data_IF_139558218348
#
_entry.id   IF_139558218348
#
_cell.length_a   1.000
_cell.length_b   1.000
_cell.length_c   1.000
_cell.angle_alpha   90.00
_cell.angle_beta   90.00
_cell.angle_gamma   90.00
#
_symmetry.space_group_name_H-M   'P 1'
#
loop_
_entity.id
_entity.type
_entity.pdbx_description
1 polymer ?
#
# COMPACT_ATOMS: atom_id res chain seq x y z
N UNK A 1 15.97 -24.32 -8.95
CA UNK A 1 14.84 -23.69 -9.39
C UNK A 1 15.59 -23.24 -10.86
N UNK A 2 14.71 -23.49 -11.73
CA UNK A 2 15.43 -22.38 -13.16
C UNK A 2 14.88 -20.92 -12.83
N UNK A 3 15.32 -20.53 -13.78
CA UNK A 3 14.94 -19.17 -14.06
C UNK A 3 13.81 -18.77 -14.75
N UNK A 4 13.21 -19.28 -15.15
CA UNK A 4 11.53 -19.47 -15.54
C UNK A 4 10.75 -19.70 -14.83
N UNK A 5 11.38 -20.73 -13.82
CA UNK A 5 10.22 -21.22 -12.64
C UNK A 5 10.08 -19.38 -11.62
N UNK A 6 11.35 -19.14 -11.38
CA UNK A 6 11.57 -17.48 -10.79
C UNK A 6 10.82 -16.77 -11.36
N UNK A 7 10.47 -16.82 -12.73
CA UNK A 7 9.56 -15.71 -13.38
C UNK A 7 7.94 -16.09 -13.58
N UNK A 8 7.83 -17.60 -13.44
CA UNK A 8 6.23 -17.82 -13.28
C UNK A 8 6.17 -17.26 -11.92
N UNK A 9 6.73 -17.45 -10.51
CA UNK A 9 6.46 -17.24 -9.25
C UNK A 9 6.46 -15.53 -9.33
N UNK A 10 7.13 -14.94 -9.88
CA UNK A 10 7.21 -13.33 -10.17
C UNK A 10 5.88 -12.74 -10.46
N UNK A 11 5.47 -13.35 -11.39
CA UNK A 11 4.14 -13.17 -11.98
C UNK A 11 3.13 -13.63 -11.79
N UNK A 12 3.09 -14.36 -11.22
CA UNK A 12 1.77 -14.76 -10.02
C UNK A 12 1.88 -13.97 -8.77
N UNK A 13 2.67 -13.77 -8.10
CA UNK A 13 2.75 -12.79 -6.91
C UNK A 13 2.95 -11.19 -7.26
N UNK A 14 2.35 -11.02 -8.72
CA UNK A 14 2.27 -9.46 -9.09
C UNK A 14 0.90 -9.38 -9.16
N UNK A 15 0.34 -10.70 -9.91
CA UNK A 15 -1.17 -10.44 -10.03
C UNK A 15 -1.87 -10.75 -8.12
N UNK A 16 -1.02 -11.37 -7.29
CA UNK A 16 -2.04 -11.41 -6.20
C UNK A 16 -1.70 -9.79 -5.53
N UNK A 17 -0.24 -9.34 -6.00
CA UNK A 17 -0.22 -7.50 -5.62
C UNK A 17 -1.34 -7.27 -6.54
N UNK A 18 -1.48 -6.83 -7.63
CA UNK A 18 -2.86 -6.32 -7.91
C UNK A 18 -3.93 -6.13 -7.41
N UNK A 19 -4.48 -7.28 -6.75
CA UNK A 19 -5.67 -7.96 -5.98
C UNK A 19 -5.79 -6.36 -4.73
N UNK A 20 -4.62 -7.01 -3.83
CA UNK A 20 -4.28 -6.02 -2.60
C UNK A 20 -3.92 -4.64 -2.76
N UNK A 21 -3.87 -4.60 -4.06
CA UNK A 21 -3.93 -2.61 -4.68
C UNK A 21 -5.50 -2.55 -4.51
N UNK A 22 -6.26 -3.20 -5.37
CA UNK A 22 -7.41 -2.51 -6.00
C UNK A 22 -8.53 -2.86 -4.22
N UNK A 23 -7.77 -3.70 -3.20
CA UNK A 23 -8.32 -3.56 -1.78
C UNK A 23 -8.39 -2.59 -1.12
N UNK A 24 -6.66 -1.91 -1.43
CA UNK A 24 -6.30 -0.71 -0.87
C UNK A 24 -7.12 0.68 -1.18
N UNK A 25 -7.80 0.63 -2.69
CA UNK A 25 -8.19 1.60 -3.24
C UNK A 25 -9.45 1.57 -2.18
N UNK A 26 -10.26 0.49 -2.10
CA UNK A 26 -11.82 0.32 -1.84
C UNK A 26 -11.12 0.70 -0.08
N UNK A 27 -10.42 0.45 0.49
CA UNK A 27 -10.68 0.98 2.05
C UNK A 27 -10.31 2.29 1.96
N UNK A 28 -9.68 2.97 1.63
CA UNK A 28 -8.86 4.52 1.24
C UNK A 28 -10.29 5.34 1.49
N UNK A 29 -11.28 4.60 -0.29
CA UNK A 29 -12.58 5.31 -0.35
C UNK A 29 -13.73 5.12 0.62
N UNK A 30 -13.69 4.17 1.77
CA UNK A 30 -14.28 3.54 2.36
C UNK A 30 -14.24 4.64 3.56
N UNK A 31 -12.77 5.00 3.98
CA UNK A 31 -12.37 5.68 5.04
C UNK A 31 -13.21 7.01 4.18
N UNK A 32 -12.53 7.62 3.73
CA UNK A 32 -12.48 9.11 3.08
C UNK A 32 -14.34 8.96 3.13
N UNK A 33 -15.10 8.14 3.03
CA UNK A 33 -16.83 8.20 2.99
C UNK A 33 -17.09 8.09 4.56
N UNK A 34 -16.52 7.53 5.21
CA UNK A 34 -16.97 7.46 6.54
C UNK A 34 -16.66 8.82 7.50
N UNK A 35 -15.40 9.21 7.10
CA UNK A 35 -14.70 10.62 7.71
C UNK A 35 -15.54 11.86 7.13
N UNK A 36 -16.26 12.12 6.19
CA UNK A 36 -17.45 12.98 5.40
C UNK A 36 -18.45 12.36 5.72
N UNK A 37 -19.41 11.37 6.28
CA UNK A 37 -20.33 10.89 6.86
C UNK A 37 -20.32 11.00 8.24
N UNK A 38 -19.22 11.20 9.08
CA UNK A 38 -18.96 12.03 10.68
C UNK A 38 -18.99 13.21 10.85
N UNK A 39 -18.56 14.32 9.60
CA UNK A 39 -18.88 15.64 9.01
C UNK A 39 -20.17 15.85 9.41
N UNK A 40 -21.11 15.27 7.66
CA UNK A 40 -22.13 15.33 7.95
C UNK A 40 -23.31 14.36 7.94
N UNK A 41 -23.53 13.95 9.42
CA UNK A 41 -24.76 12.33 9.73
C UNK A 41 -25.76 12.40 8.51
N UNK A 42 -26.26 11.50 8.65
CA UNK A 42 -27.85 11.79 7.36
C UNK A 42 -28.51 11.71 8.47
N UNK A 43 -28.42 12.01 10.04
CA UNK A 43 -29.54 12.23 10.50
C UNK A 43 -29.52 14.12 11.01
N UNK A 44 -28.53 14.60 10.36
CA UNK A 44 -28.46 15.97 10.89
C UNK A 44 -28.09 16.59 11.73
N UNK A 45 -28.08 15.67 12.68
CA UNK A 45 -27.46 16.45 14.09
C UNK A 45 -25.89 16.33 14.17
N UNK A 46 -25.11 17.28 15.26
CA UNK A 46 -23.77 17.43 14.93
C UNK A 46 -22.85 16.11 15.49
N UNK A 47 -22.09 16.17 14.79
CA UNK A 47 -21.29 14.99 15.29
C UNK A 47 -20.67 15.07 16.86
N UNK A 48 -21.25 13.92 17.65
CA UNK A 48 -20.74 14.00 19.46
C UNK A 48 -19.17 13.37 19.34
N UNK A 49 -18.44 14.19 20.19
CA UNK A 49 -16.86 13.94 20.68
C UNK A 49 -16.87 11.80 20.02
N UNK A 50 -17.42 11.44 20.50
CA UNK A 50 -17.55 9.74 20.46
C UNK A 50 -17.37 9.71 18.97
N UNK A 51 -18.48 10.24 18.47
CA UNK A 51 -18.21 9.45 16.90
C UNK A 51 -16.83 10.11 16.19
N UNK A 52 -16.32 11.39 16.39
CA UNK A 52 -15.48 12.22 16.08
C UNK A 52 -14.48 10.90 16.37
N UNK A 53 -14.23 10.61 17.73
CA UNK A 53 -13.09 9.79 17.72
C UNK A 53 -12.51 8.68 16.89
N UNK A 54 -13.99 7.94 17.39
CA UNK A 54 -14.32 6.73 16.87
C UNK A 54 -13.60 6.23 14.86
N UNK A 55 -14.30 7.86 14.57
CA UNK A 55 -14.07 7.79 13.21
C UNK A 55 -12.75 7.61 12.59
N UNK A 56 -12.02 8.93 13.71
CA UNK A 56 -10.41 8.74 13.76
C UNK A 56 -9.88 7.98 13.53
N UNK A 57 -9.86 7.18 14.74
CA UNK A 57 -9.27 5.26 15.11
C UNK A 57 -9.22 4.75 13.91
N UNK A 58 -10.80 4.02 13.30
CA UNK A 58 -10.96 3.85 12.24
C UNK A 58 -10.24 4.20 10.78
N UNK A 59 -9.93 5.58 10.84
CA UNK A 59 -9.56 5.96 9.69
C UNK A 59 -7.93 5.33 9.49
N UNK A 60 -7.46 5.49 10.95
CA UNK A 60 -6.04 5.46 10.99
C UNK A 60 -5.72 4.08 10.74
N UNK A 61 -6.48 3.04 11.57
CA UNK A 61 -6.40 1.76 11.64
C UNK A 61 -6.27 0.90 9.70
N UNK A 62 -7.20 1.57 9.24
CA UNK A 62 -7.25 1.81 7.55
C UNK A 62 -6.22 1.70 6.76
N UNK A 63 -5.83 3.16 7.40
CA UNK A 63 -4.15 3.84 6.67
C UNK A 63 -2.97 2.48 7.19
N UNK A 64 -3.23 2.06 8.26
CA UNK A 64 -2.15 1.59 8.74
C UNK A 64 -2.08 0.08 7.92
N UNK A 65 -3.34 -0.22 8.11
CA UNK A 65 -3.51 -1.61 6.68
C UNK A 65 -3.33 -1.31 5.36
N UNK A 66 -3.19 -0.45 5.22
CA UNK A 66 -2.92 0.08 3.86
C UNK A 66 -1.40 0.14 3.37
N UNK A 67 -0.93 0.84 4.53
CA UNK A 67 0.42 0.70 4.64
C UNK A 67 1.55 -0.42 4.32
N UNK A 68 0.38 -1.38 5.82
CA UNK A 68 0.92 -3.11 5.46
C UNK A 68 1.11 -3.96 3.94
N UNK A 69 -0.38 -3.54 2.96
CA UNK A 69 -0.13 -4.05 1.94
C UNK A 69 1.16 -3.46 0.97
N UNK A 70 1.26 -2.33 1.11
CA UNK A 70 1.77 -1.77 0.39
C UNK A 70 3.36 -2.31 -0.03
N UNK A 71 3.74 -2.10 2.06
CA UNK A 71 4.78 -2.86 1.90
C UNK A 71 5.09 -4.31 1.63
N UNK A 72 4.07 -4.53 1.75
CA UNK A 72 4.05 -6.42 1.24
C UNK A 72 4.65 -6.51 0.16
N UNK A 73 3.71 -5.66 -1.07
CA UNK A 73 3.82 -5.41 -2.33
C UNK A 73 4.79 -5.14 -2.59
N UNK A 74 5.61 -3.89 -1.95
CA UNK A 74 7.01 -3.55 -2.40
C UNK A 74 8.44 -4.91 -2.04
N UNK A 75 7.95 -5.67 -1.66
CA UNK A 75 9.03 -7.15 -1.30
C UNK A 75 8.94 -8.02 -2.77
N UNK A 76 8.20 -7.42 -2.98
CA UNK A 76 8.11 -8.50 -4.96
C UNK A 76 9.59 -8.49 -5.39
N UNK A 77 10.22 -7.18 -5.54
CA UNK A 77 11.36 -7.01 -6.69
C UNK A 77 12.42 -7.36 -5.64
N UNK A 78 12.84 -7.15 -4.56
CA UNK A 78 14.14 -7.53 -3.71
C UNK A 78 13.91 -9.09 -3.91
N UNK A 79 12.66 -9.71 -3.54
CA UNK A 79 12.70 -11.19 -3.28
C UNK A 79 13.78 -11.72 -4.80
N UNK A 80 12.95 -11.04 -5.40
CA UNK A 80 12.81 -11.88 -7.09
C UNK A 80 14.29 -11.69 -7.62
N UNK A 81 14.97 -10.61 -7.38
CA UNK A 81 16.53 -9.85 -7.35
C UNK A 81 17.16 -10.99 -6.72
N UNK A 82 16.85 -11.12 -5.36
CA UNK A 82 17.76 -12.17 -4.54
C UNK A 82 17.68 -13.53 -5.13
N UNK A 83 16.47 -14.32 -6.00
CA UNK A 83 16.70 -15.78 -5.75
C UNK A 83 17.39 -15.47 -7.24
N UNK A 84 17.43 -14.51 -7.91
CA UNK A 84 18.14 -14.34 -9.68
C UNK A 84 19.64 -14.65 -9.09
N UNK A 85 19.71 -13.76 -8.27
CA UNK A 85 21.30 -13.44 -7.53
C UNK A 85 21.62 -14.64 -6.93
N UNK A 86 21.07 -15.23 -6.41
CA UNK A 86 21.29 -16.89 -5.79
C UNK A 86 21.46 -17.99 -6.63
N UNK A 87 20.60 -18.07 -7.87
CA UNK A 87 20.71 -18.89 -9.30
C UNK A 87 22.04 -18.41 -9.97
N UNK A 88 22.41 -17.27 -10.32
CA UNK A 88 23.72 -17.16 -10.71
C UNK A 88 24.99 -17.04 -9.95
N UNK A 89 24.60 -16.99 -8.69
CA UNK A 89 25.69 -17.69 -7.48
C UNK A 89 26.15 -19.25 -7.90
N UNK A 90 24.90 -19.59 -7.99
CA UNK A 90 24.93 -21.13 -7.92
C UNK A 90 25.77 -21.69 -9.46
N UNK A 91 25.94 -20.76 -9.93
CA UNK A 91 26.72 -21.17 -11.22
C UNK A 91 26.22 -21.50 -12.85
N UNK A 92 24.71 -21.37 -12.54
CA UNK A 92 23.68 -21.00 -13.53
C UNK A 92 24.09 -19.81 -14.30
N UNK A 93 24.29 -19.53 -15.49
CA UNK A 93 23.97 -18.72 -16.35
C UNK A 93 22.46 -17.79 -16.56
N UNK A 94 22.61 -16.44 -16.09
CA UNK A 94 21.04 -16.20 -16.57
C UNK A 94 20.99 -15.73 -17.76
N UNK A 95 19.75 -15.22 -17.99
CA UNK A 95 19.56 -14.74 -19.30
C UNK A 95 20.02 -12.81 -19.02
N UNK A 96 20.06 -12.19 -20.40
CA UNK A 96 20.17 -10.51 -20.15
C UNK A 96 18.85 -10.30 -19.80
N UNK A 97 17.47 -10.38 -19.30
CA UNK A 97 16.36 -10.13 -18.91
C UNK A 97 17.01 -10.34 -17.40
N UNK A 98 17.32 -11.38 -16.33
CA UNK A 98 17.91 -11.78 -15.50
C UNK A 98 18.98 -11.06 -14.85
N UNK A 99 20.02 -10.71 -15.59
CA UNK A 99 20.98 -10.22 -14.87
C UNK A 99 20.28 -8.70 -15.29
N UNK A 100 19.87 -8.07 -16.14
CA UNK A 100 19.34 -6.67 -15.72
C UNK A 100 18.37 -6.41 -15.15
N UNK A 101 17.60 -6.99 -14.53
CA UNK A 101 16.83 -7.45 -13.42
C UNK A 101 17.36 -7.07 -12.09
N UNK A 102 18.31 -7.75 -11.90
CA UNK A 102 18.99 -7.55 -11.05
C UNK A 102 19.50 -6.36 -10.54
N UNK A 103 20.10 -5.89 -12.06
CA UNK A 103 21.19 -3.76 -11.80
C UNK A 103 19.90 -2.81 -11.33
N UNK A 104 18.72 -3.47 -12.66
CA UNK A 104 17.56 -2.56 -12.48
C UNK A 104 16.52 -2.35 -10.96
N UNK A 105 17.12 -3.72 -10.15
CA UNK A 105 16.17 -3.92 -8.94
C UNK A 105 17.17 -2.83 -7.78
N UNK A 106 18.45 -3.01 -8.15
CA UNK A 106 19.77 -3.07 -7.50
C UNK A 106 19.81 -2.96 -5.79
N UNK A 107 19.04 -3.59 -5.35
CA UNK A 107 18.90 -4.17 -4.01
C UNK A 107 18.35 -5.55 -3.67
N UNK A 108 18.76 -6.51 -3.21
CA UNK A 108 18.56 -7.89 -2.78
C UNK A 108 17.33 -7.87 -1.28
N UNK A 109 17.52 -6.41 -0.50
CA UNK A 109 17.25 -6.28 0.83
C UNK A 109 15.49 -5.88 0.83
N UNK A 110 14.92 -6.16 1.34
CA UNK A 110 13.30 -5.85 1.94
C UNK A 110 13.00 -4.38 2.30
N UNK A 111 13.08 -3.75 1.33
CA UNK A 111 12.46 -2.21 1.17
C UNK A 111 11.10 -1.76 1.42
N UNK A 112 10.69 -1.28 2.53
CA UNK A 112 9.82 -0.53 2.49
C UNK A 112 9.06 0.32 1.43
N UNK A 113 8.05 0.98 2.09
CA UNK A 113 7.10 1.82 0.57
C UNK A 113 7.95 2.95 0.31
N UNK A 114 8.05 3.08 -0.84
CA UNK A 114 8.67 4.45 -1.60
C UNK A 114 8.71 6.21 -0.51
N UNK A 115 9.22 7.01 -0.58
CA UNK A 115 9.21 8.14 -0.25
C UNK A 115 7.89 8.82 -0.94
N UNK A 116 7.54 8.88 -2.18
CA UNK A 116 5.95 9.26 -2.44
C UNK A 116 4.97 8.26 -2.29
N UNK A 117 4.95 7.33 -1.96
CA UNK A 117 4.00 6.80 -1.17
C UNK A 117 4.02 6.80 -0.12
N UNK A 118 4.88 7.33 0.92
CA UNK A 118 4.24 7.22 2.21
C UNK A 118 3.74 8.86 2.54
N UNK A 119 4.53 9.93 1.33
CA UNK A 119 3.51 11.07 1.31
C UNK A 119 1.98 11.21 0.80
N UNK A 120 2.05 10.36 0.29
CA UNK A 120 0.58 10.11 -0.61
C UNK A 120 -0.47 9.46 0.41
N UNK A 121 -0.45 8.73 1.54
CA UNK A 121 -0.95 8.16 2.36
C UNK A 121 -0.73 9.13 3.71
N UNK A 122 0.31 10.05 3.98
CA UNK A 122 0.15 10.98 4.59
C UNK A 122 -1.06 11.73 4.53
N UNK A 123 -0.50 12.27 3.46
CA UNK A 123 -2.17 13.46 2.62
C UNK A 123 -3.55 13.03 2.89
N UNK A 124 -3.52 11.46 2.04
CA UNK A 124 -5.24 10.93 2.78
C UNK A 124 -5.27 11.07 4.31
N UNK A 125 -4.13 10.64 4.99
CA UNK A 125 -4.88 10.66 6.43
C UNK A 125 -4.95 12.10 6.97
N UNK A 126 -4.08 13.03 6.20
CA UNK A 126 -4.45 14.78 6.84
C UNK A 126 -6.11 14.80 6.01
N UNK A 127 -6.07 14.68 4.92
CA UNK A 127 -7.77 14.79 3.99
C UNK A 127 -9.48 14.04 5.04
N UNK A 128 -8.19 13.10 5.78
CA UNK A 128 -9.65 12.58 6.80
C UNK A 128 -9.53 13.56 7.88
N UNK A 129 -8.45 13.23 8.82
CA UNK A 129 -8.73 14.55 9.76
C UNK A 129 -9.32 15.86 9.83
N UNK A 130 -9.11 16.38 8.21
CA UNK A 130 -9.90 17.56 7.88
C UNK A 130 -11.10 17.47 8.11
N UNK A 131 -11.54 16.13 7.35
CA UNK A 131 -12.74 15.85 6.78
C UNK A 131 -13.64 16.07 8.50
N UNK A 132 -13.08 14.92 9.35
CA UNK A 132 -14.36 14.70 10.48
C UNK A 132 -14.04 15.73 11.41
N UNK A 133 -12.64 16.50 11.46
CA UNK A 133 -12.59 17.91 12.55
C UNK A 133 -12.67 19.51 12.39
N UNK A 134 -12.86 19.50 11.16
CA UNK A 134 -13.41 20.71 10.27
C UNK A 134 -14.94 21.05 10.76
N UNK A 135 -15.09 22.36 11.19
CA UNK A 135 -16.56 22.64 11.97
C UNK A 135 -17.17 22.84 10.22
N UNK A 136 -18.48 22.48 10.36
CA UNK A 136 -19.71 22.73 9.51
C UNK A 136 -19.64 24.15 8.96
N UNK A 137 -19.38 24.35 7.83
CA UNK A 137 -19.38 26.18 7.26
C UNK A 137 -21.41 26.24 7.20
N UNK A 138 -21.38 27.12 8.39
CA UNK A 138 -23.16 27.05 7.93
C UNK A 138 -23.40 28.09 6.75
N UNK A 139 -23.46 27.72 5.70
CA UNK A 139 -24.06 28.20 4.26
C UNK A 139 -25.71 28.78 4.50
#
# INVERSE_FOLDING_TARGET
MEEFQIWSLYQSARIGNGLMIIASVLIIWLSLRTAIQTRTPVSGESPNMVAKVLSTVFCLLNVFFVYGIWTFASYNNPVTASALSDLKASGTELTNVGNGFIEFVGTTELTGITPPAYLFLAVITLMMMGAIWSPKEES
#
